data_IF_668494485249
#
_entry.id   IF_668494485249
#
_cell.length_a   1.000
_cell.length_b   1.000
_cell.length_c   1.000
_cell.angle_alpha   90.00
_cell.angle_beta   90.00
_cell.angle_gamma   90.00
#
_symmetry.space_group_name_H-M   'P 1'
#
loop_
_entity.id
_entity.type
_entity.pdbx_description
1 polymer ?
#
# COMPACT_ATOMS: atom_id res chain seq x y z
N UNK A 1 0.38 36.88 17.47
CA UNK A 1 -1.41 36.62 18.15
C UNK A 1 -1.15 35.54 18.77
N UNK A 2 -2.36 34.75 20.03
CA UNK A 2 -2.39 33.05 20.21
C UNK A 2 -2.96 32.05 18.93
N UNK A 3 -1.84 31.08 19.15
CA UNK A 3 -2.35 29.96 18.01
C UNK A 3 -3.49 29.56 18.26
N UNK A 4 -4.45 28.84 16.97
CA UNK A 4 -5.26 28.35 17.84
C UNK A 4 -5.77 26.98 17.73
N UNK A 5 -4.95 26.25 18.27
CA UNK A 5 -4.41 25.27 18.10
C UNK A 5 -3.40 24.66 17.97
N UNK A 6 -2.70 23.29 18.08
CA UNK A 6 -1.49 22.69 17.90
C UNK A 6 -1.57 21.96 17.02
N UNK A 7 -0.61 21.83 15.90
CA UNK A 7 -0.63 21.16 14.61
C UNK A 7 0.54 20.04 15.12
N UNK A 8 0.13 18.48 15.37
CA UNK A 8 1.54 17.30 15.49
C UNK A 8 2.05 16.79 14.35
N UNK A 9 3.12 16.87 13.77
CA UNK A 9 3.89 16.48 12.80
C UNK A 9 5.30 16.18 12.70
N UNK A 10 5.73 15.84 11.77
CA UNK A 10 7.19 16.35 11.79
C UNK A 10 7.67 17.18 11.13
N UNK A 11 9.04 17.96 11.31
CA UNK A 11 9.52 18.93 10.59
C UNK A 11 9.29 18.99 9.08
N UNK A 12 9.06 20.16 8.67
CA UNK A 12 9.15 20.00 6.80
C UNK A 12 7.98 19.47 6.07
N UNK A 13 6.85 18.56 6.76
CA UNK A 13 6.04 17.77 6.25
C UNK A 13 4.73 19.23 5.05
N UNK A 14 4.74 19.12 4.56
CA UNK A 14 4.11 19.71 3.19
C UNK A 14 2.44 19.76 3.26
N UNK A 15 1.76 18.48 4.05
CA UNK A 15 0.63 17.99 4.60
C UNK A 15 0.43 19.34 5.68
N UNK A 16 1.56 19.65 6.57
CA UNK A 16 1.01 20.64 7.51
C UNK A 16 1.25 21.84 7.12
N UNK A 17 2.19 22.08 6.46
CA UNK A 17 2.36 23.35 6.09
C UNK A 17 0.58 24.29 5.23
N UNK A 18 0.12 23.27 4.85
CA UNK A 18 -1.31 23.27 4.17
C UNK A 18 -1.74 24.68 5.26
N UNK A 19 -2.38 23.67 6.25
CA UNK A 19 -2.91 24.18 7.35
C UNK A 19 -2.23 25.61 7.85
N UNK A 20 -1.20 25.71 8.00
CA UNK A 20 -0.56 26.44 8.25
C UNK A 20 -0.66 28.03 7.32
N UNK A 21 -0.50 27.48 6.45
CA UNK A 21 -0.47 28.59 5.22
C UNK A 21 -2.26 29.16 5.39
N UNK A 22 -2.99 28.35 5.02
CA UNK A 22 -4.86 28.85 5.39
C UNK A 22 -4.96 29.67 6.24
N UNK A 23 -3.95 29.38 7.74
CA UNK A 23 -4.29 29.86 8.74
C UNK A 23 -3.95 31.41 8.21
N UNK A 24 -2.42 31.56 7.76
CA UNK A 24 -1.90 32.93 8.00
C UNK A 24 -2.49 33.63 6.52
N UNK A 25 -2.91 33.17 5.44
CA UNK A 25 -4.03 34.44 5.02
C UNK A 25 -4.90 34.43 5.78
N UNK A 26 -5.42 34.10 6.66
CA UNK A 26 -6.71 34.48 7.83
C UNK A 26 -5.94 35.83 8.70
N UNK A 27 -5.21 35.49 8.62
CA UNK A 27 -4.11 36.12 9.75
C UNK A 27 -4.44 35.58 11.27
N UNK A 28 -4.49 33.98 11.50
CA UNK A 28 -4.21 33.13 12.27
C UNK A 28 -2.73 32.49 12.37
N UNK A 29 -2.20 31.43 13.36
CA UNK A 29 -1.04 30.34 13.53
C UNK A 29 -1.76 29.85 14.14
N UNK A 30 -0.74 28.28 13.58
CA UNK A 30 -0.98 27.15 14.28
C UNK A 30 0.52 27.05 15.55
N UNK A 31 0.88 26.30 16.40
CA UNK A 31 1.78 25.89 17.30
C UNK A 31 1.98 24.65 16.40
N UNK A 32 3.25 24.46 15.76
CA UNK A 32 3.59 22.98 14.95
C UNK A 32 4.53 22.40 15.97
N UNK A 33 4.05 21.26 16.26
CA UNK A 33 4.85 20.43 17.52
C UNK A 33 5.27 19.02 16.59
N UNK A 34 6.66 19.13 17.09
CA UNK A 34 7.34 17.22 16.45
C UNK A 34 6.87 16.64 17.21
N UNK A 35 6.38 15.46 16.17
CA UNK A 35 5.95 14.06 16.42
C UNK A 35 6.34 12.90 15.70
N UNK A 36 7.25 12.24 16.55
CA UNK A 36 7.69 11.06 16.27
C UNK A 36 6.55 9.70 16.55
N UNK A 37 6.04 9.56 14.91
CA UNK A 37 5.17 8.48 14.86
C UNK A 37 5.07 7.08 15.79
N UNK A 38 7.29 6.68 15.63
CA UNK A 38 7.79 5.34 16.18
C UNK A 38 8.07 5.75 17.66
N UNK A 39 7.84 6.95 18.24
CA UNK A 39 7.68 6.73 19.75
C UNK A 39 6.72 7.36 20.30
N UNK A 40 5.69 8.38 19.81
CA UNK A 40 5.09 8.84 20.52
C UNK A 40 3.38 8.07 19.92
N UNK A 41 2.90 7.36 18.95
CA UNK A 41 1.87 6.66 18.90
C UNK A 41 1.44 5.93 20.00
N UNK A 42 1.10 6.21 21.00
CA UNK A 42 0.66 5.30 22.17
C UNK A 42 -0.89 5.50 22.05
N UNK A 43 -1.63 5.03 23.13
CA UNK A 43 -2.79 4.73 23.49
C UNK A 43 -3.51 5.89 23.49
N UNK A 44 -3.27 6.93 23.83
CA UNK A 44 -3.41 8.08 24.14
C UNK A 44 -4.05 9.11 23.06
N UNK A 45 -3.05 8.83 21.97
CA UNK A 45 -3.03 9.64 20.70
C UNK A 45 -3.61 8.92 19.69
N UNK A 46 -3.76 7.21 19.60
CA UNK A 46 -4.74 6.89 19.16
C UNK A 46 -5.97 6.74 19.67
N UNK A 47 -6.45 7.21 20.91
CA UNK A 47 -7.95 7.24 21.19
C UNK A 47 -8.78 8.72 20.30
N UNK A 48 -7.54 9.60 20.44
CA UNK A 48 -7.91 11.09 19.90
C UNK A 48 -7.72 10.63 18.29
N UNK A 49 -6.79 10.06 17.71
CA UNK A 49 -6.78 10.00 16.42
C UNK A 49 -6.52 8.57 15.39
N UNK A 50 -7.63 7.50 15.39
CA UNK A 50 -7.04 6.04 15.65
C UNK A 50 -6.66 5.87 14.54
N UNK A 51 -6.58 6.20 13.36
CA UNK A 51 -5.63 6.14 12.06
C UNK A 51 -4.13 6.11 12.54
N UNK A 52 -3.84 7.04 13.50
CA UNK A 52 -2.51 6.82 13.77
C UNK A 52 -1.59 7.72 12.64
N UNK A 53 -1.91 8.45 12.33
CA UNK A 53 -1.13 9.56 11.50
C UNK A 53 -1.24 10.71 10.99
N UNK A 54 -0.24 11.31 11.03
CA UNK A 54 0.45 13.08 11.17
C UNK A 54 -0.36 13.70 9.66
N UNK A 55 -0.37 14.84 9.70
CA UNK A 55 -0.93 15.65 10.80
C UNK A 55 -2.26 16.17 11.61
N UNK A 56 -2.14 16.37 12.59
CA UNK A 56 -2.97 15.81 13.35
C UNK A 56 -2.97 17.53 13.87
N UNK A 57 -4.83 18.00 14.66
CA UNK A 57 -4.48 19.36 15.18
C UNK A 57 -5.67 18.95 16.14
N UNK A 58 -4.72 19.66 17.47
CA UNK A 58 -5.30 19.16 18.52
C UNK A 58 -5.86 20.81 19.25
N UNK A 59 -6.90 21.27 19.28
CA UNK A 59 -7.44 22.44 19.92
C UNK A 59 -8.36 22.46 21.22
N UNK A 60 -8.74 23.63 21.44
CA UNK A 60 -9.63 23.98 22.61
C UNK A 60 -11.07 23.40 22.30
N UNK A 61 -11.36 23.56 20.61
CA UNK A 61 -12.95 23.10 20.53
C UNK A 61 -12.99 22.34 19.58
N UNK A 62 -12.10 21.73 19.12
CA UNK A 62 -11.85 20.40 18.40
C UNK A 62 -10.73 19.60 18.16
N UNK A 63 -10.89 18.23 18.19
CA UNK A 63 -9.33 17.82 17.71
C UNK A 63 -9.62 16.82 16.24
N UNK A 64 -8.99 17.06 15.32
CA UNK A 64 -9.07 16.78 13.68
C UNK A 64 -7.93 16.14 13.28
N UNK A 65 -8.20 15.09 12.44
CA UNK A 65 -6.90 14.62 11.34
C UNK A 65 -7.72 14.62 10.28
N UNK A 66 -7.11 14.32 8.96
CA UNK A 66 -6.65 14.84 7.70
C UNK A 66 -6.61 16.13 7.31
N UNK A 67 -5.18 16.14 6.63
CA UNK A 67 -4.87 18.15 6.19
C UNK A 67 -5.85 18.57 5.84
N UNK A 68 -6.28 17.98 4.80
CA UNK A 68 -6.83 19.27 4.31
C UNK A 68 -8.62 19.55 5.39
N UNK A 69 -8.97 18.92 6.24
CA UNK A 69 -9.56 19.40 6.92
C UNK A 69 -9.30 19.95 7.59
N UNK A 70 -8.28 19.59 8.30
CA UNK A 70 -7.37 20.94 9.78
C UNK A 70 -7.43 22.46 8.75
N UNK A 71 -6.75 21.97 7.73
CA UNK A 71 -6.47 23.50 6.71
C UNK A 71 -7.73 24.38 6.08
N UNK A 72 -9.01 23.39 6.13
CA UNK A 72 -10.25 24.30 5.64
C UNK A 72 -11.19 24.52 7.23
N UNK A 73 -10.36 24.19 8.54
CA UNK A 73 -11.11 24.19 9.64
C UNK A 73 -10.36 26.07 9.69
N UNK A 74 -9.12 26.13 9.30
CA UNK A 74 -8.16 27.74 9.98
C UNK A 74 -8.62 28.16 8.94
N UNK A 75 -8.93 28.04 7.54
CA UNK A 75 -9.96 29.02 6.62
C UNK A 75 -11.43 29.17 6.78
N UNK A 76 -12.04 28.59 7.64
CA UNK A 76 -13.59 28.90 7.77
C UNK A 76 -13.49 30.17 9.40
N UNK A 77 -12.52 29.66 9.80
CA UNK A 77 -12.69 30.19 10.99
C UNK A 77 -13.20 31.90 10.57
N UNK A 78 -12.68 32.49 9.70
CA UNK A 78 -12.96 33.53 9.59
C UNK A 78 -14.00 33.58 8.23
N UNK A 79 -15.11 34.28 8.70
CA UNK A 79 -16.57 34.39 8.15
C UNK A 79 -16.21 34.86 6.66
N UNK A 80 -15.55 35.44 5.98
CA UNK A 80 -15.68 36.21 4.87
C UNK A 80 -14.55 36.05 4.35
N UNK A 81 -14.09 34.83 4.80
CA UNK A 81 -12.24 33.90 4.01
C UNK A 81 -12.19 33.77 2.56
N UNK A 82 -11.57 35.22 1.62
CA UNK A 82 -10.83 34.77 0.05
C UNK A 82 -10.51 33.41 -0.12
N UNK A 83 -10.48 32.78 1.01
CA UNK A 83 -9.97 31.35 0.51
C UNK A 83 -11.21 29.95 0.11
N UNK A 84 -12.50 30.50 0.36
CA UNK A 84 -13.32 29.28 0.69
C UNK A 84 -14.25 29.84 -0.60
N UNK A 85 -14.64 30.63 -1.48
CA UNK A 85 -15.22 31.48 -2.00
C UNK A 85 -16.79 31.87 -1.77
N UNK A 86 -17.31 32.66 -3.13
CA UNK A 86 -18.17 33.53 -2.61
C UNK A 86 -19.30 33.27 -3.08
N UNK A 87 -19.71 32.43 -3.60
CA UNK A 87 -20.64 31.64 -4.39
C UNK A 87 -20.69 30.10 -4.47
N UNK A 88 -21.77 29.25 -4.70
CA UNK A 88 -21.89 27.93 -4.82
C UNK A 88 -20.80 27.60 -5.93
N UNK A 89 -20.99 28.20 -6.88
CA UNK A 89 -19.66 27.86 -8.10
C UNK A 89 -18.14 27.85 -7.93
N UNK A 90 -18.13 28.53 -6.61
CA UNK A 90 -16.43 28.84 -6.71
C UNK A 90 -16.04 27.86 -5.10
N UNK A 91 -17.00 27.53 -4.14
CA UNK A 91 -16.80 26.73 -3.75
C UNK A 91 -16.71 25.10 -3.84
N UNK A 92 -17.51 24.83 -5.16
CA UNK A 92 -17.98 23.50 -5.74
C UNK A 92 -16.39 23.21 -6.09
N UNK A 93 -15.96 24.48 -7.12
CA UNK A 93 -14.46 24.18 -7.99
C UNK A 93 -13.31 24.15 -6.62
N UNK A 94 -13.40 25.00 -5.82
CA UNK A 94 -12.51 25.07 -4.31
C UNK A 94 -12.77 23.06 -3.82
N UNK A 95 -13.62 22.60 -3.54
CA UNK A 95 -13.74 21.54 -3.23
C UNK A 95 -13.41 20.43 -4.36
N UNK A 96 -13.49 20.46 -5.44
CA UNK A 96 -13.49 19.82 -6.70
C UNK A 96 -11.55 19.34 -6.92
N UNK A 97 -10.65 20.98 -6.86
CA UNK A 97 -9.56 21.00 -6.89
C UNK A 97 -8.82 20.38 -4.87
N UNK A 98 -9.39 20.28 -3.97
CA UNK A 98 -8.63 20.00 -2.76
C UNK A 98 -8.88 18.28 -3.07
N UNK A 99 -10.37 18.00 -3.52
CA UNK A 99 -10.63 16.33 -4.06
C UNK A 99 -9.43 15.81 -4.72
N UNK A 100 -8.93 16.31 -5.71
CA UNK A 100 -8.27 16.23 -6.84
C UNK A 100 -6.94 16.36 -6.08
N UNK A 101 -6.75 16.98 -5.39
CA UNK A 101 -4.75 17.62 -4.90
C UNK A 101 -4.54 16.00 -3.74
N UNK A 102 -5.77 15.83 -3.05
CA UNK A 102 -5.79 14.08 -2.62
C UNK A 102 -6.09 13.04 -3.19
N UNK A 103 -6.28 12.56 -4.14
CA UNK A 103 -6.73 11.47 -5.23
C UNK A 103 -5.67 11.39 -6.20
N UNK A 104 -5.88 12.28 -6.91
CA UNK A 104 -5.44 12.07 -8.55
C UNK A 104 -3.70 12.57 -7.78
N UNK A 105 -3.40 13.83 -6.98
CA UNK A 105 -1.93 14.09 -7.05
C UNK A 105 -1.06 13.56 -5.68
N UNK A 106 -1.93 13.49 -3.89
CA UNK A 106 -1.05 13.23 -3.04
C UNK A 106 -1.18 11.64 -3.26
N UNK A 107 -2.40 10.99 -3.74
CA UNK A 107 -1.90 9.43 -3.61
C UNK A 107 -0.92 8.66 -4.20
N UNK A 108 -0.84 9.22 -5.68
CA UNK A 108 -0.38 8.87 -6.67
C UNK A 108 1.58 9.24 -6.40
N UNK A 109 1.82 10.06 -5.78
CA UNK A 109 3.11 10.67 -5.41
C UNK A 109 3.29 10.12 -4.45
N UNK A 110 2.09 9.33 -3.25
CA UNK A 110 2.76 8.69 -2.51
C UNK A 110 3.60 7.47 -2.63
N UNK A 111 2.81 6.80 -3.65
CA UNK A 111 2.75 5.32 -4.58
C UNK A 111 4.47 5.26 -5.27
N UNK A 112 4.47 6.22 -5.83
CA UNK A 112 5.96 6.88 -6.25
C UNK A 112 7.19 6.78 -5.17
N UNK A 113 7.28 8.21 -4.39
CA UNK A 113 8.02 8.60 -3.17
C UNK A 113 8.11 7.63 -2.40
N UNK A 114 7.56 7.30 -1.78
CA UNK A 114 7.26 6.65 -0.48
C UNK A 114 8.48 5.15 -0.26
N UNK A 115 8.09 4.52 -1.95
CA UNK A 115 9.21 2.90 -2.27
C UNK A 115 10.61 3.68 -2.43
N UNK A 116 10.88 5.12 -3.14
CA UNK A 116 12.20 5.15 -3.39
C UNK A 116 12.90 5.80 -1.98
N UNK A 117 12.16 6.07 -0.96
CA UNK A 117 12.30 6.38 0.22
C UNK A 117 12.96 5.46 0.99
N UNK A 118 12.23 4.57 0.71
CA UNK A 118 12.65 3.36 1.77
C UNK A 118 11.30 3.30 3.07
N UNK A 119 10.24 3.86 2.83
CA UNK A 119 8.96 3.39 3.86
C UNK A 119 8.09 2.64 3.22
N UNK A 120 7.93 2.46 2.22
CA UNK A 120 7.44 1.17 1.36
C UNK A 120 8.05 0.21 0.43
N UNK A 121 8.13 -1.11 0.34
CA UNK A 121 8.97 -1.85 -0.60
C UNK A 121 9.13 -1.50 -2.14
N UNK A 122 10.05 -1.54 -2.51
CA UNK A 122 10.35 -0.59 -4.12
C UNK A 122 9.61 -2.48 -5.28
N UNK A 123 8.59 -2.21 -5.57
CA UNK A 123 8.04 -2.43 -6.61
C UNK A 123 7.97 -1.18 -8.09
N UNK A 124 8.54 -1.70 -9.46
CA UNK A 124 9.17 -1.14 -10.17
C UNK A 124 7.73 -0.78 -11.12
N UNK A 125 6.56 -2.08 -11.33
CA UNK A 125 5.42 -1.87 -12.09
C UNK A 125 4.75 -0.87 -10.73
N UNK A 126 4.78 -0.62 -9.50
CA UNK A 126 3.88 0.11 -9.11
C UNK A 126 4.05 0.89 -8.88
N UNK A 127 5.46 1.21 -9.20
CA UNK A 127 6.11 3.07 -9.28
C UNK A 127 5.91 3.59 -9.86
N UNK A 128 6.00 2.65 -11.61
CA UNK A 128 5.48 3.17 -13.28
C UNK A 128 4.30 3.53 -13.40
N UNK A 129 3.17 2.42 -13.26
CA UNK A 129 1.84 2.77 -12.72
C UNK A 129 1.29 4.23 -11.87
N UNK A 130 2.22 4.06 -10.69
CA UNK A 130 1.41 5.88 -9.68
C UNK A 130 2.40 6.52 -10.70
N UNK A 131 3.51 6.79 -11.32
CA UNK A 131 4.38 7.89 -12.20
C UNK A 131 3.47 8.19 -13.56
N UNK A 132 2.58 7.51 -13.86
CA UNK A 132 1.71 7.36 -14.96
C UNK A 132 0.74 7.89 -14.69
N UNK A 133 -0.01 7.47 -13.52
CA UNK A 133 -1.26 8.20 -13.02
C UNK A 133 -1.34 9.74 -12.59
N UNK A 134 0.04 9.68 -11.55
CA UNK A 134 0.69 11.41 -11.53
C UNK A 134 0.86 12.02 -12.86
N UNK A 135 1.60 11.74 -13.80
CA UNK A 135 1.86 12.17 -15.07
C UNK A 135 0.48 12.50 -16.07
N UNK A 136 -0.54 11.73 -15.64
CA UNK A 136 -1.73 12.14 -15.98
C UNK A 136 -2.61 12.84 -15.57
N UNK A 137 -2.52 13.19 -14.17
CA UNK A 137 -2.97 14.07 -13.86
C UNK A 137 -2.44 15.44 -13.55
N UNK A 138 -1.15 15.87 -13.94
CA UNK A 138 -0.57 16.98 -14.32
C UNK A 138 -1.20 17.31 -15.89
N UNK A 139 -0.80 16.43 -16.98
CA UNK A 139 -1.49 16.83 -17.86
C UNK A 139 -2.41 17.55 -17.68
N UNK A 140 -3.79 17.00 -17.71
CA UNK A 140 -5.07 17.34 -17.26
C UNK A 140 -5.26 18.97 -16.13
N UNK A 141 -3.78 19.27 -15.29
CA UNK A 141 -3.91 19.99 -14.92
C UNK A 141 -3.44 21.18 -15.79
N UNK A 142 -2.16 20.88 -16.31
CA UNK A 142 -1.69 21.97 -17.70
C UNK A 142 -2.65 22.51 -18.51
N UNK A 143 -3.52 21.39 -19.41
CA UNK A 143 -4.28 22.09 -20.27
C UNK A 143 -5.44 23.02 -18.83
N UNK A 144 -5.83 23.10 -17.86
CA UNK A 144 -7.01 23.40 -17.79
C UNK A 144 -6.03 24.87 -16.96
N UNK A 145 -4.98 25.12 -16.99
CA UNK A 145 -3.82 25.99 -16.54
C UNK A 145 -3.51 26.53 -17.36
N UNK A 146 -3.88 26.90 -18.90
CA UNK A 146 -3.40 27.38 -20.11
C UNK A 146 -3.66 28.64 -19.77
N UNK A 147 -4.90 29.04 -19.59
CA UNK A 147 -6.13 30.54 -19.37
C UNK A 147 -6.44 30.61 -18.07
N UNK A 148 -5.47 29.93 -17.16
CA UNK A 148 -5.53 30.27 -15.48
C UNK A 148 -4.46 30.58 -15.16
N UNK A 149 -4.60 31.87 -14.23
CA UNK A 149 -3.51 32.16 -13.15
C UNK A 149 -3.60 31.58 -11.80
N UNK A 150 -4.91 31.50 -11.24
CA UNK A 150 -5.37 30.58 -10.16
C UNK A 150 -6.18 29.39 -10.39
N UNK A 151 -6.27 28.02 -9.86
CA UNK A 151 -7.41 27.70 -10.01
C UNK A 151 -8.97 27.79 -10.11
N UNK A 152 -9.10 28.72 -9.06
CA UNK A 152 -10.53 28.82 -9.02
C UNK A 152 -10.55 30.95 -8.41
N UNK A 153 -11.34 31.52 -9.46
CA UNK A 153 -11.11 32.80 -9.42
C UNK A 153 -9.80 33.45 -10.04
N UNK A 154 -9.84 34.77 -9.19
CA UNK A 154 -8.31 35.49 -9.78
C UNK A 154 -7.14 36.13 -8.59
N UNK A 155 -7.45 35.06 -7.13
CA UNK A 155 -6.68 35.20 -6.45
C UNK A 155 -6.46 33.53 -5.73
N UNK A 156 -5.60 33.99 -4.69
CA UNK A 156 -5.22 32.20 -3.92
C UNK A 156 -6.65 31.82 -3.36
N UNK A 157 -6.96 30.48 -3.14
CA UNK A 157 -7.68 29.98 -2.76
C UNK A 157 -7.74 28.82 -2.30
N UNK A 158 -7.93 27.98 -1.05
CA UNK A 158 -8.21 26.54 -0.73
C UNK A 158 -7.86 25.84 -1.57
N UNK A 159 -8.25 25.79 -2.87
CA UNK A 159 -7.94 24.98 -4.06
C UNK A 159 -6.29 25.08 -4.67
N UNK A 160 -5.85 26.40 -4.02
CA UNK A 160 -4.23 26.50 -4.82
C UNK A 160 -3.82 26.34 -3.45
N UNK A 161 -3.65 26.36 -2.07
CA UNK A 161 -3.17 25.73 -1.32
C UNK A 161 -2.51 24.77 -1.18
N UNK A 162 -4.03 23.50 -1.37
CA UNK A 162 -4.27 22.04 -1.67
C UNK A 162 -3.39 21.51 -2.77
N UNK A 163 -3.90 22.27 -3.83
CA UNK A 163 -2.70 21.90 -4.96
C UNK A 163 -0.85 21.90 -5.09
N UNK A 164 -0.89 22.65 -4.60
CA UNK A 164 0.28 23.41 -4.56
C UNK A 164 1.19 22.76 -3.34
N UNK A 165 1.07 22.76 -2.07
CA UNK A 165 1.41 21.93 -1.29
C UNK A 165 1.25 20.28 -1.74
N UNK A 166 0.74 19.69 -2.21
CA UNK A 166 0.17 18.38 -2.69
C UNK A 166 1.61 18.17 -3.89
N UNK A 167 1.71 19.30 -4.72
CA UNK A 167 3.01 18.37 -5.90
C UNK A 167 4.37 19.22 -5.34
N UNK A 168 4.60 20.05 -4.20
CA UNK A 168 5.85 20.36 -3.15
C UNK A 168 6.59 19.48 -3.50
N UNK A 169 6.29 17.84 -3.03
CA UNK A 169 7.48 16.89 -2.84
C UNK A 169 8.16 16.45 -4.66
N UNK A 170 6.70 16.33 -5.12
CA UNK A 170 7.07 16.13 -6.75
C UNK A 170 8.21 17.13 -7.24
N UNK A 171 8.19 18.34 -7.12
CA UNK A 171 8.96 19.34 -7.72
C UNK A 171 10.43 19.55 -6.97
N UNK A 172 10.76 19.62 -5.79
CA UNK A 172 11.46 19.53 -5.30
C UNK A 172 12.46 18.05 -5.49
N UNK A 173 11.74 16.85 -5.36
CA UNK A 173 12.94 15.52 -5.34
C UNK A 173 12.69 14.51 -7.36
N UNK A 174 11.55 14.99 -7.50
CA UNK A 174 11.51 13.93 -8.93
C UNK A 174 11.07 14.50 -9.93
N UNK A 175 10.35 15.69 -10.51
CA UNK A 175 10.37 16.35 -11.50
C UNK A 175 11.36 17.53 -11.72
N UNK A 176 12.63 16.39 -12.23
CA UNK A 176 13.54 17.36 -13.17
C UNK A 176 13.12 18.51 -14.58
N UNK A 177 14.58 19.06 -15.26
CA UNK A 177 13.94 20.04 -15.93
C UNK A 177 13.31 19.82 -17.12
N UNK A 178 13.38 18.31 -17.60
CA UNK A 178 13.45 17.49 -19.05
C UNK A 178 11.42 17.41 -18.59
N UNK A 179 11.54 17.25 -17.32
CA UNK A 179 10.16 16.53 -17.14
C UNK A 179 8.79 17.67 -16.69
N UNK A 180 9.48 18.63 -16.10
CA UNK A 180 8.57 20.21 -15.81
C UNK A 180 8.42 20.59 -17.38
N UNK A 181 9.19 20.37 -18.29
CA UNK A 181 8.56 21.33 -19.80
C UNK A 181 7.85 20.27 -20.13
N UNK A 182 7.12 19.34 -19.96
CA UNK A 182 6.41 18.42 -20.84
C UNK A 182 4.99 19.33 -19.92
N UNK A 183 4.97 19.95 -18.77
CA UNK A 183 4.22 21.00 -17.72
C UNK A 183 4.84 21.70 -18.12
N UNK A 184 4.30 22.92 -19.24
CA UNK A 184 4.65 24.08 -18.65
C UNK A 184 3.71 25.18 -17.65
N UNK A 185 2.52 24.61 -18.05
CA UNK A 185 1.71 25.72 -17.17
C UNK A 185 1.30 25.37 -15.61
N UNK A 186 1.52 23.82 -15.63
CA UNK A 186 1.41 23.69 -14.39
C UNK A 186 3.48 23.99 -13.16
N UNK A 187 4.01 24.03 -14.16
CA UNK A 187 5.24 24.66 -13.80
C UNK A 187 5.23 26.04 -13.09
N UNK A 188 4.86 27.08 -13.98
CA UNK A 188 4.36 28.22 -14.38
C UNK A 188 3.63 28.66 -12.95
N UNK A 189 2.78 27.47 -12.95
CA UNK A 189 1.58 28.06 -11.80
C UNK A 189 2.32 27.29 -10.43
N UNK A 190 2.94 26.51 -10.26
CA UNK A 190 3.35 26.00 -9.18
C UNK A 190 4.50 27.06 -9.10
N UNK A 191 5.33 27.15 -9.38
CA UNK A 191 6.39 28.73 -8.76
C UNK A 191 6.06 29.44 -8.97
N UNK A 192 4.68 30.21 -9.25
CA UNK A 192 3.74 31.28 -8.85
C UNK A 192 3.25 31.86 -7.97
N UNK A 193 2.76 30.58 -7.39
CA UNK A 193 2.28 30.52 -5.73
C UNK A 193 3.42 29.66 -4.90
N UNK A 194 3.90 28.92 -5.35
CA UNK A 194 4.79 28.87 -4.04
C UNK A 194 6.16 29.37 -3.29
N UNK A 195 6.32 30.57 -4.63
CA UNK A 195 6.87 31.66 -4.37
C UNK A 195 6.58 32.91 -3.45
N UNK A 196 5.57 32.68 -3.57
CA UNK A 196 4.38 33.66 -2.80
C UNK A 196 4.99 34.10 -1.22
N UNK A 197 5.06 34.95 -0.42
CA UNK A 197 6.29 35.33 1.19
C UNK A 197 5.59 34.45 1.87
N UNK A 198 3.88 34.24 2.15
CA UNK A 198 3.49 32.92 2.69
C UNK A 198 3.91 31.46 2.62
N UNK A 199 3.88 31.13 1.06
CA UNK A 199 4.22 29.64 0.80
C UNK A 199 6.04 29.60 1.28
N UNK A 200 6.61 30.62 0.91
CA UNK A 200 7.94 30.14 1.59
C UNK A 200 7.92 30.15 3.25
N UNK A 201 7.28 30.88 3.82
CA UNK A 201 7.60 31.33 4.99
C UNK A 201 7.48 29.64 5.78
N UNK A 202 6.41 29.05 5.03
CA UNK A 202 6.23 27.51 5.63
C UNK A 202 6.34 26.04 4.68
N UNK A 203 6.84 26.25 3.65
CA UNK A 203 7.71 25.26 2.65
C UNK A 203 8.93 25.48 2.73
N UNK A 204 9.51 26.29 2.98
CA UNK A 204 11.07 26.87 3.23
C UNK A 204 11.14 27.25 1.49
N UNK A 205 12.17 28.05 1.10
CA UNK A 205 13.05 28.43 0.21
C UNK A 205 13.10 27.34 -1.07
N UNK A 206 12.23 27.68 -2.30
CA UNK A 206 12.01 26.91 -3.83
C UNK A 206 13.40 26.25 -3.97
N UNK A 207 13.61 25.40 -4.23
CA UNK A 207 14.79 24.70 -4.87
C UNK A 207 14.40 23.71 -5.71
N UNK A 208 14.22 24.00 -6.79
CA UNK A 208 13.67 22.92 -7.92
C UNK A 208 14.59 21.75 -8.28
N UNK A 209 13.98 20.54 -8.17
CA UNK A 209 14.89 18.95 -8.57
C UNK A 209 15.61 19.21 -9.27
N UNK A 210 16.89 19.06 -9.48
CA UNK A 210 17.60 19.19 -11.00
C UNK A 210 18.06 17.49 -11.06
N UNK A 211 18.23 16.56 -9.69
CA UNK A 211 18.44 15.51 -10.62
C UNK A 211 17.64 14.47 -9.78
N UNK A 212 16.04 13.87 -10.44
CA UNK A 212 15.41 12.90 -9.39
C UNK A 212 15.99 11.76 -8.66
N UNK A 213 15.31 11.89 -7.65
CA UNK A 213 15.67 10.50 -6.69
C UNK A 213 15.43 9.71 -7.23
N UNK A 214 15.99 8.12 -7.23
CA UNK A 214 15.99 7.05 -7.62
C UNK A 214 16.37 5.85 -6.60
N UNK A 215 15.42 4.96 -6.77
CA UNK A 215 15.60 3.76 -5.70
C UNK A 215 17.23 3.16 -5.82
N UNK A 216 17.74 3.35 -4.49
CA UNK A 216 18.93 2.28 -4.65
C UNK A 216 18.62 1.62 -3.37
N UNK A 217 18.73 0.36 -4.12
CA UNK A 217 18.61 -1.00 -3.27
C UNK A 217 19.29 -0.95 -1.64
N UNK A 218 18.91 -1.15 -0.93
CA UNK A 218 19.77 -1.53 0.46
C UNK A 218 21.23 -2.44 0.18
N UNK A 219 22.27 -1.72 0.13
CA UNK A 219 23.57 -2.38 0.22
C UNK A 219 23.32 -3.61 1.38
N UNK A 220 23.68 -5.03 0.76
CA UNK A 220 23.65 -6.37 1.56
C UNK A 220 24.33 -6.22 2.84
N UNK A 221 24.54 -4.96 3.56
CA UNK A 221 25.51 -5.74 4.91
C UNK A 221 25.47 -7.37 5.19
N UNK A 222 26.61 -7.54 5.25
CA UNK A 222 26.92 -9.09 5.51
C UNK A 222 26.84 -8.76 7.01
N UNK A 223 25.66 -9.07 7.36
CA UNK A 223 25.48 -9.56 9.20
C UNK A 223 26.38 -10.25 9.00
N UNK A 224 27.45 -10.77 9.96
CA UNK A 224 28.14 -11.22 10.34
C UNK A 224 26.83 -12.41 11.62
N UNK A 225 27.20 -13.49 11.02
CA UNK A 225 26.43 -14.49 11.86
C UNK A 225 27.38 -14.36 13.20
N UNK A 226 26.78 -13.48 14.19
CA UNK A 226 27.30 -13.41 15.28
C UNK A 226 26.22 -14.82 16.12
N UNK A 227 27.14 -16.02 16.39
CA UNK A 227 26.41 -17.24 16.94
C UNK A 227 25.73 -17.41 17.98
N UNK A 228 24.49 -17.86 17.75
CA UNK A 228 23.38 -17.83 19.20
C UNK A 228 23.88 -18.70 19.69
N UNK A 229 23.93 -18.76 21.08
CA UNK A 229 25.14 -19.97 21.79
C UNK A 229 23.61 -20.99 22.18
N UNK A 230 24.01 -22.15 21.98
CA UNK A 230 23.54 -23.62 21.95
C UNK A 230 22.31 -23.65 23.35
N UNK A 231 21.22 -24.36 22.96
CA UNK A 231 20.06 -24.70 24.07
C UNK A 231 20.52 -25.57 24.91
N UNK A 232 20.89 -25.50 26.24
CA UNK A 232 21.21 -26.19 27.49
C UNK A 232 19.76 -27.18 27.70
N UNK A 233 19.68 -28.18 27.36
CA UNK A 233 19.01 -29.74 28.13
C UNK A 233 18.31 -28.72 29.39
N UNK A 234 16.90 -28.62 29.71
CA UNK A 234 16.36 -28.54 31.30
C UNK A 234 15.56 -29.64 31.36
N UNK A 235 16.38 -30.45 32.56
CA UNK A 235 14.69 -31.57 33.00
C UNK A 235 13.61 -31.44 33.62
N UNK A 236 12.28 -31.85 33.33
CA UNK A 236 11.20 -31.86 33.64
C UNK A 236 11.36 -32.56 35.34
N UNK A 237 10.94 -31.53 36.24
CA UNK A 237 10.22 -32.50 37.56
C UNK A 237 8.99 -31.62 37.85
N UNK A 238 7.66 -32.03 38.55
CA UNK A 238 6.41 -32.30 38.68
C UNK A 238 6.47 -30.90 40.03
N UNK A 239 5.06 -30.98 40.31
CA UNK A 239 4.21 -30.53 41.44
C UNK A 239 4.20 -29.14 42.24
N UNK A 240 3.35 -28.11 42.16
CA UNK A 240 1.72 -28.52 42.75
C UNK A 240 1.46 -27.10 42.77
N UNK A 241 0.81 -26.87 42.02
CA UNK A 241 -0.54 -25.22 42.27
C UNK A 241 -1.00 -25.39 43.69
N UNK A 242 -1.72 -24.33 44.17
CA UNK A 242 -2.72 -23.66 44.19
C UNK A 242 -3.08 -22.76 43.38
N UNK A 243 -4.13 -21.98 42.63
CA UNK A 243 -4.60 -20.60 42.44
C UNK A 243 -4.17 -19.47 42.45
N UNK A 244 -4.31 -18.31 41.38
CA UNK A 244 -4.02 -17.58 41.05
C UNK A 244 -5.12 -17.51 39.77
N UNK A 245 -6.10 -16.41 39.79
CA UNK A 245 -7.29 -16.42 38.63
C UNK A 245 -7.15 -15.77 36.78
N UNK A 246 -8.01 -15.90 35.86
CA UNK A 246 -7.98 -15.92 34.91
C UNK A 246 -7.19 -14.19 34.73
N UNK A 247 -6.40 -14.69 33.53
CA UNK A 247 -6.14 -13.65 32.58
C UNK A 247 -7.10 -13.88 31.72
N UNK A 248 -7.04 -12.88 30.78
CA UNK A 248 -8.64 -12.72 30.08
C UNK A 248 -7.73 -13.09 28.74
N UNK A 249 -8.50 -14.33 28.23
CA UNK A 249 -8.55 -14.76 26.66
C UNK A 249 -7.97 -13.57 25.89
N UNK A 250 -6.78 -14.20 24.97
CA UNK A 250 -7.36 -12.89 23.60
C UNK A 250 -8.62 -13.22 22.99
N UNK A 251 -9.13 -11.47 22.87
CA UNK A 251 -9.88 -11.19 22.03
C UNK A 251 -10.08 -12.15 20.61
N UNK A 252 -11.30 -13.24 19.93
CA UNK A 252 -11.16 -14.04 18.86
C UNK A 252 -10.88 -12.50 17.70
N UNK A 253 -9.58 -13.12 17.01
CA UNK A 253 -9.53 -12.15 15.25
C UNK A 253 -10.84 -12.49 14.70
N UNK A 254 -11.22 -11.19 13.88
CA UNK A 254 -12.36 -11.56 13.52
C UNK A 254 -12.76 -12.83 12.15
N UNK A 255 -13.64 -13.64 12.64
CA UNK A 255 -13.78 -15.13 11.88
C UNK A 255 -14.02 -14.43 10.55
N UNK A 256 -13.26 -15.61 9.57
CA UNK A 256 -13.73 -15.61 8.30
C UNK A 256 -14.65 -16.48 7.94
N UNK A 257 -15.62 -15.66 6.66
CA UNK A 257 -16.54 -16.21 6.47
C UNK A 257 -16.48 -17.83 5.89
N UNK A 258 -14.93 -18.45 5.63
CA UNK A 258 -14.60 -19.73 5.69
C UNK A 258 -15.05 -20.90 6.47
N UNK A 259 -15.25 -19.76 7.99
CA UNK A 259 -15.33 -20.94 9.16
C UNK A 259 -16.62 -21.08 9.53
N UNK A 260 -17.54 -20.23 8.93
CA UNK A 260 -18.48 -20.84 8.55
C UNK A 260 -19.54 -22.25 7.25
N UNK A 261 -18.21 -22.38 6.69
CA UNK A 261 -18.79 -23.48 5.98
C UNK A 261 -18.95 -24.72 6.49
N UNK A 262 -19.82 -25.90 6.25
CA UNK A 262 -19.91 -27.21 6.71
C UNK A 262 -18.58 -28.12 6.47
N UNK A 263 -18.30 -28.44 7.75
CA UNK A 263 -17.04 -29.57 7.81
C UNK A 263 -16.60 -30.18 6.31
N UNK A 264 -15.66 -30.12 6.02
CA UNK A 264 -14.66 -31.12 4.82
C UNK A 264 -14.58 -32.54 5.92
N UNK A 265 -14.46 -33.39 4.89
CA UNK A 265 -13.58 -34.67 5.10
C UNK A 265 -11.75 -34.69 4.61
N UNK A 266 -11.94 -33.54 4.16
CA UNK A 266 -9.86 -33.22 3.61
C UNK A 266 -9.94 -31.84 4.74
N UNK A 267 -8.72 -32.75 5.15
CA UNK A 267 -8.37 -31.59 6.45
C UNK A 267 -6.79 -31.15 5.50
N UNK A 268 -6.94 -30.04 5.40
CA UNK A 268 -5.76 -29.27 4.68
C UNK A 268 -4.15 -29.61 5.58
N UNK A 269 -4.41 -29.06 6.56
CA UNK A 269 -3.33 -29.32 7.23
C UNK A 269 -2.53 -30.53 7.74
N UNK A 270 -3.14 -31.93 7.23
CA UNK A 270 -2.73 -33.06 7.19
C UNK A 270 -2.47 -33.16 5.53
N UNK A 271 -2.75 -32.74 4.66
CA UNK A 271 -2.39 -32.63 3.12
C UNK A 271 -1.10 -31.53 2.96
N UNK A 272 -1.03 -30.23 3.85
CA UNK A 272 0.50 -29.68 4.10
C UNK A 272 1.58 -30.63 4.75
N UNK A 273 1.59 -31.38 5.21
CA UNK A 273 2.06 -32.18 6.41
C UNK A 273 2.75 -33.67 5.21
N UNK A 274 1.25 -34.28 4.60
CA UNK A 274 1.93 -35.50 3.65
C UNK A 274 2.93 -34.82 2.60
N UNK A 275 2.19 -33.71 1.86
CA UNK A 275 3.11 -33.16 0.84
C UNK A 275 4.37 -31.98 1.38
N UNK A 276 4.60 -32.31 2.72
CA UNK A 276 6.01 -31.31 2.97
C UNK A 276 6.85 -33.45 3.36
N UNK A 277 6.50 -34.16 4.13
CA UNK A 277 7.28 -35.26 4.80
C UNK A 277 7.57 -36.37 3.45
N UNK A 278 6.15 -36.48 2.19
CA UNK A 278 6.38 -37.68 1.19
C UNK A 278 7.14 -37.10 0.40
N UNK A 279 7.30 -38.31 -0.61
CA UNK A 279 7.46 -38.01 -2.33
C UNK A 279 6.34 -36.91 -2.76
N UNK A 280 6.85 -36.18 -3.62
CA UNK A 280 5.53 -35.80 -4.39
C UNK A 280 4.47 -36.98 -4.79
N UNK A 281 4.82 -37.62 -5.43
CA UNK A 281 3.85 -38.96 -6.02
C UNK A 281 3.22 -39.43 -4.87
N UNK A 282 3.66 -39.84 -3.85
CA UNK A 282 3.01 -40.83 -2.74
C UNK A 282 1.94 -39.18 -2.26
N UNK A 283 2.53 -38.39 -1.41
CA UNK A 283 1.34 -36.93 -1.61
C UNK A 283 0.14 -36.82 -2.66
N UNK A 284 0.49 -36.67 -3.96
CA UNK A 284 -0.55 -36.80 -5.16
C UNK A 284 -1.42 -37.79 -4.61
N UNK A 285 -0.98 -38.74 -4.37
CA UNK A 285 -1.76 -40.28 -4.56
C UNK A 285 -3.07 -39.98 -3.48
N UNK A 286 -2.49 -39.66 -2.02
CA UNK A 286 -3.05 -39.61 -1.05
C UNK A 286 -4.17 -38.27 -0.45
N UNK A 287 -3.54 -37.08 -1.86
CA UNK A 287 -4.28 -35.79 -2.06
C UNK A 287 -5.80 -36.43 -2.56
N UNK A 288 -5.73 -37.33 -3.84
CA UNK A 288 -6.34 -37.60 -4.46
C UNK A 288 -7.53 -38.83 -3.75
N UNK A 289 -6.94 -39.81 -2.86
CA UNK A 289 -7.74 -41.00 -1.89
C UNK A 289 -8.39 -39.99 -1.08
N UNK A 290 -8.11 -38.80 -0.72
CA UNK A 290 -8.92 -38.00 0.65
C UNK A 290 -9.35 -36.68 0.12
N UNK A 291 -9.27 -36.60 -1.36
CA UNK A 291 -10.10 -35.06 -1.60
C UNK A 291 -11.48 -35.03 -1.81
N UNK A 292 -11.69 -33.66 -1.11
CA UNK A 292 -13.50 -33.71 -1.02
C UNK A 292 -13.88 -32.19 -1.72
N UNK A 293 -14.26 -32.76 -2.67
CA UNK A 293 -14.80 -31.67 -4.04
C UNK A 293 -15.87 -30.89 -3.45
N UNK A 294 -16.53 -31.32 -2.44
CA UNK A 294 -17.57 -30.55 -1.76
C UNK A 294 -17.29 -29.61 -1.20
N UNK A 295 -16.45 -30.01 -0.24
CA UNK A 295 -15.24 -28.93 0.89
C UNK A 295 -14.40 -27.79 -0.12
N UNK A 296 -13.32 -28.43 -1.04
CA UNK A 296 -12.84 -27.67 -1.73
C UNK A 296 -12.66 -27.45 -3.06
N UNK A 297 -12.37 -26.60 -3.54
CA UNK A 297 -12.23 -26.33 -4.75
C UNK A 297 -10.32 -26.54 -5.80
N UNK A 298 -10.28 -26.98 -6.76
CA UNK A 298 -9.03 -26.71 -7.43
C UNK A 298 -8.88 -25.58 -8.76
N UNK A 299 -8.03 -24.91 -8.14
CA UNK A 299 -8.13 -23.80 -9.40
C UNK A 299 -6.67 -23.86 -10.20
N UNK A 300 -6.64 -23.40 -11.17
CA UNK A 300 -5.26 -23.38 -11.89
C UNK A 300 -5.08 -21.86 -12.33
N UNK A 301 -4.16 -21.10 -12.48
CA UNK A 301 -3.68 -19.90 -11.97
C UNK A 301 -2.53 -19.54 -12.75
N UNK A 302 -2.46 -18.65 -13.69
CA UNK A 302 -1.72 -18.67 -14.84
C UNK A 302 -1.74 -16.73 -14.65
N UNK A 303 -0.34 -16.25 -14.57
CA UNK A 303 0.30 -14.87 -14.77
C UNK A 303 -0.76 -14.15 -16.21
N UNK A 304 -1.31 -13.35 -16.07
CA UNK A 304 -1.55 -12.86 -17.16
C UNK A 304 -0.77 -11.82 -18.14
N UNK A 305 0.67 -11.07 -17.56
CA UNK A 305 1.55 -10.47 -18.19
C UNK A 305 2.53 -11.47 -18.32
N UNK A 306 2.53 -12.70 -18.93
CA UNK A 306 3.86 -13.14 -19.45
C UNK A 306 5.22 -12.46 -20.07
N UNK A 307 4.54 -11.41 -21.45
CA UNK A 307 5.19 -10.56 -22.32
C UNK A 307 5.88 -9.65 -20.97
N UNK A 308 5.82 -9.29 -20.16
CA UNK A 308 6.02 -8.51 -19.57
C UNK A 308 7.49 -9.15 -18.82
N UNK A 309 7.89 -10.29 -18.94
CA UNK A 309 8.39 -11.12 -17.53
C UNK A 309 10.05 -11.24 -18.46
N UNK A 310 10.82 -10.93 -17.30
CA UNK A 310 12.24 -10.78 -18.01
C UNK A 310 13.11 -11.77 -17.62
N UNK A 311 13.74 -11.21 -16.61
CA UNK A 311 14.58 -12.46 -15.99
C UNK A 311 13.86 -13.26 -14.86
N UNK A 312 13.53 -14.89 -15.25
CA UNK A 312 13.82 -15.70 -14.56
C UNK A 312 12.91 -15.75 -13.05
N UNK A 313 14.06 -15.36 -12.14
CA UNK A 313 14.29 -14.99 -10.67
C UNK A 313 13.31 -13.79 -10.52
N UNK A 314 13.16 -13.43 -11.26
CA UNK A 314 12.35 -11.91 -10.80
C UNK A 314 10.99 -12.23 -10.78
N UNK A 315 10.72 -13.32 -12.38
CA UNK A 315 9.28 -13.63 -11.68
C UNK A 315 9.16 -14.82 -10.88
N UNK A 316 9.87 -15.46 -10.63
CA UNK A 316 9.62 -16.48 -9.42
C UNK A 316 9.86 -15.37 -7.60
N UNK A 317 10.64 -14.42 -8.17
CA UNK A 317 9.73 -13.12 -6.58
C UNK A 317 8.86 -12.87 -7.18
N UNK A 318 8.01 -12.73 -8.20
CA UNK A 318 6.74 -12.43 -8.12
C UNK A 318 5.65 -13.34 -7.43
N UNK A 319 5.85 -14.69 -7.71
CA UNK A 319 5.55 -15.75 -6.78
C UNK A 319 5.93 -15.36 -5.68
N UNK A 320 6.95 -14.93 -5.13
CA UNK A 320 6.99 -15.10 -3.39
C UNK A 320 6.19 -13.86 -3.28
N UNK A 321 6.17 -12.43 -3.56
CA UNK A 321 5.85 -11.44 -3.35
C UNK A 321 4.05 -11.99 -2.78
N UNK A 322 3.61 -12.54 -4.46
CA UNK A 322 2.23 -12.89 -4.31
C UNK A 322 2.03 -13.78 -3.11
N UNK A 323 2.35 -14.68 -2.78
CA UNK A 323 2.30 -15.67 -1.37
C UNK A 323 2.63 -14.70 0.09
N UNK A 324 3.30 -13.88 -0.20
CA UNK A 324 3.66 -13.07 1.16
C UNK A 324 2.33 -12.01 1.62
N UNK A 325 1.63 -11.71 0.27
CA UNK A 325 0.12 -11.25 0.61
C UNK A 325 -1.16 -12.26 0.92
N UNK A 326 -0.73 -13.24 0.73
CA UNK A 326 -1.62 -14.84 0.96
C UNK A 326 -1.87 -14.76 2.63
N UNK A 327 -0.99 -14.44 3.13
CA UNK A 327 -1.15 -14.48 4.93
C UNK A 327 -2.20 -15.29 5.13
N UNK A 328 -2.99 -13.97 5.51
CA UNK A 328 -4.91 -14.56 5.67
C UNK A 328 -4.90 -15.76 5.06
N UNK A 329 -4.87 -16.17 3.62
CA UNK A 329 -5.56 -17.55 3.69
C UNK A 329 -4.93 -18.40 3.88
N UNK A 330 -3.43 -18.75 4.48
CA UNK A 330 -2.69 -19.90 4.75
C UNK A 330 -3.21 -20.82 5.24
N UNK A 331 -4.72 -20.30 6.76
CA UNK A 331 -5.49 -21.62 6.67
C UNK A 331 -6.06 -22.34 5.89
N UNK A 332 -6.70 -21.54 5.13
CA UNK A 332 -7.59 -22.20 4.28
C UNK A 332 -7.38 -22.01 2.63
N UNK A 333 -6.09 -22.64 2.24
CA UNK A 333 -5.37 -22.50 0.49
C UNK A 333 -3.94 -22.99 1.10
N UNK A 334 -3.70 -23.65 -0.10
CA UNK A 334 -2.70 -24.65 -0.57
C UNK A 334 -2.36 -24.15 -2.00
N UNK A 335 -0.93 -23.48 -2.31
CA UNK A 335 -0.98 -23.37 -3.66
C UNK A 335 0.80 -24.20 -3.96
N UNK A 336 0.57 -24.10 -5.52
CA UNK A 336 2.27 -24.69 -6.07
C UNK A 336 2.34 -23.48 -7.65
N UNK A 337 3.66 -22.81 -7.22
CA UNK A 337 3.38 -22.21 -8.86
C UNK A 337 4.77 -21.67 -9.25
N UNK A 338 5.22 -21.91 -10.47
CA UNK A 338 5.98 -22.09 -10.91
C UNK A 338 7.09 -21.13 -11.87
N UNK A 339 8.06 -21.04 -12.94
CA UNK A 339 8.12 -20.12 -13.29
C UNK A 339 8.91 -21.23 -14.32
N UNK A 340 8.66 -21.27 -15.77
CA UNK A 340 8.62 -21.87 -16.75
C UNK A 340 9.23 -21.16 -17.75
N UNK A 341 10.21 -21.84 -18.59
CA UNK A 341 11.28 -21.34 -20.34
C UNK A 341 12.34 -20.49 -19.44
N UNK A 342 12.40 -19.53 -20.06
CA UNK A 342 14.30 -18.71 -20.24
C UNK A 342 13.96 -17.31 -20.01
N UNK A 343 15.03 -16.55 -19.49
CA UNK A 343 14.94 -15.10 -19.46
C UNK A 343 14.60 -14.33 -21.03
N UNK A 344 13.16 -13.65 -20.72
CA UNK A 344 12.73 -12.64 -21.59
C UNK A 344 11.91 -13.44 -22.53
N UNK A 345 11.46 -14.46 -21.73
CA UNK A 345 10.63 -15.84 -22.51
C UNK A 345 10.23 -16.86 -21.80
N UNK A 346 9.65 -16.07 -20.39
CA UNK A 346 9.16 -17.40 -19.41
C UNK A 346 7.95 -16.54 -19.16
N UNK A 347 7.15 -18.18 -17.89
CA UNK A 347 5.63 -18.09 -17.67
C UNK A 347 5.40 -18.57 -16.29
N UNK A 348 4.61 -17.62 -15.41
CA UNK A 348 4.18 -18.08 -14.22
C UNK A 348 2.73 -18.91 -14.63
N UNK A 349 3.09 -20.46 -13.64
CA UNK A 349 1.93 -20.46 -13.60
C UNK A 349 1.71 -21.87 -12.47
N UNK A 350 0.34 -22.49 -12.06
CA UNK A 350 0.29 -23.34 -10.55
C UNK A 350 -0.83 -23.56 -10.31
N UNK A 351 -1.13 -24.27 -9.56
CA UNK A 351 -2.07 -24.69 -8.78
C UNK A 351 -2.43 -24.44 -7.47
N UNK A 352 -3.62 -24.34 -7.25
CA UNK A 352 -4.55 -23.77 -5.61
C UNK A 352 -5.46 -24.57 -4.82
N UNK A 353 -5.21 -25.24 -4.13
CA UNK A 353 -6.48 -25.83 -3.60
C UNK A 353 -7.19 -25.17 -2.46
N UNK A 354 -8.03 -24.32 -2.76
CA UNK A 354 -8.92 -23.50 -1.82
C UNK A 354 -10.07 -24.29 -1.29
N UNK A 355 -10.53 -23.89 -0.11
CA UNK A 355 -11.75 -23.95 1.15
C UNK A 355 -12.80 -23.33 0.26
N UNK A 356 -13.57 -23.86 0.41
CA UNK A 356 -14.74 -23.49 -0.75
C UNK A 356 -15.13 -23.76 -2.05
N UNK A 357 -16.27 -23.01 -2.43
CA UNK A 357 -16.80 -22.99 -3.94
C UNK A 357 -16.31 -21.46 -4.89
N UNK A 358 -15.68 -20.86 -4.38
CA UNK A 358 -15.05 -19.42 -4.77
C UNK A 358 -13.96 -19.06 -3.94
N UNK A 359 -13.05 -17.92 -5.31
CA UNK A 359 -11.99 -17.57 -4.68
C UNK A 359 -12.16 -16.54 -3.43
N UNK A 360 -11.87 -16.95 -2.29
CA UNK A 360 -12.28 -15.94 -0.60
C UNK A 360 -11.79 -14.72 -0.91
N UNK A 361 -12.15 -13.74 0.05
CA UNK A 361 -11.26 -12.63 0.15
C UNK A 361 -10.15 -12.82 0.55
N UNK A 362 -9.28 -13.46 1.67
CA UNK A 362 -8.19 -13.61 2.07
C UNK A 362 -6.74 -13.61 0.79
N UNK A 363 -7.57 -14.19 -0.59
CA UNK A 363 -7.04 -14.74 -1.82
C UNK A 363 -7.14 -13.05 -2.58
N UNK A 364 -8.46 -12.73 -2.98
CA UNK A 364 -8.94 -11.63 -4.03
C UNK A 364 -8.58 -10.25 -3.70
N UNK A 365 -8.49 -10.17 -2.37
CA UNK A 365 -7.76 -9.08 -1.65
C UNK A 365 -6.31 -8.47 -1.70
N UNK A 366 -5.68 -9.73 -1.99
CA UNK A 366 -4.26 -9.92 -2.13
C UNK A 366 -3.77 -8.71 -3.62
N UNK A 367 -3.02 -7.66 -3.84
CA UNK A 367 -2.98 -6.80 -4.76
C UNK A 367 -2.52 -6.92 -5.71
N UNK A 368 -1.97 -7.80 -5.79
CA UNK A 368 -1.31 -8.81 -7.01
C UNK A 368 -2.77 -9.72 -7.76
N UNK A 369 -3.97 -9.84 -6.66
CA UNK A 369 -4.65 -11.16 -7.46
C UNK A 369 -5.13 -10.80 -8.85
N UNK A 370 -5.15 -9.82 -9.11
CA UNK A 370 -5.93 -8.92 -10.78
C UNK A 370 -4.82 -9.58 -12.15
N UNK A 371 -3.44 -9.54 -11.13
CA UNK A 371 -2.78 -10.16 -12.38
C UNK A 371 -2.38 -11.66 -12.51
N UNK A 372 -3.12 -12.39 -12.15
CA UNK A 372 -3.16 -13.74 -12.29
C UNK A 372 -4.64 -14.16 -12.50
N UNK A 373 -4.77 -14.90 -14.01
CA UNK A 373 -6.19 -15.84 -14.04
C UNK A 373 -6.54 -16.94 -12.94
N UNK A 374 -7.97 -17.16 -12.53
CA UNK A 374 -7.83 -17.55 -11.27
C UNK A 374 -8.87 -18.87 -12.03
N UNK A 375 -8.93 -19.97 -12.60
CA UNK A 375 -9.94 -20.81 -13.43
C UNK A 375 -10.22 -21.86 -12.27
N UNK A 376 -11.30 -21.67 -12.15
CA UNK A 376 -11.76 -23.06 -11.34
C UNK A 376 -11.86 -24.61 -12.73
N UNK A 377 -11.10 -25.31 -11.74
CA UNK A 377 -11.21 -26.86 -12.14
C UNK A 377 -12.53 -27.31 -11.52
N UNK A 378 -13.41 -28.07 -12.27
CA UNK A 378 -15.07 -28.53 -12.63
C UNK A 378 -14.23 -30.32 -12.14
N UNK A 379 -15.16 -30.34 -10.85
CA UNK A 379 -14.85 -31.94 -10.86
C UNK A 379 -14.95 -33.05 -12.10
N UNK A 380 -15.69 -33.06 -13.12
CA UNK A 380 -15.60 -33.34 -14.44
C UNK A 380 -14.14 -33.46 -15.18
N UNK A 381 -13.55 -32.20 -14.64
CA UNK A 381 -11.82 -32.58 -15.56
C UNK A 381 -10.84 -33.17 -14.65
N UNK A 382 -10.95 -33.03 -13.42
CA UNK A 382 -9.89 -33.79 -12.83
C UNK A 382 -9.20 -34.67 -13.16
N UNK A 383 -9.85 -35.47 -13.84
CA UNK A 383 -9.40 -37.00 -14.31
C UNK A 383 -8.21 -36.55 -15.63
N UNK A 384 -8.41 -35.69 -16.31
CA UNK A 384 -7.88 -34.81 -17.30
C UNK A 384 -6.77 -34.03 -16.98
N UNK A 385 -6.91 -33.27 -16.28
CA UNK A 385 -6.13 -32.42 -15.39
C UNK A 385 -5.08 -32.97 -14.25
N UNK A 386 -5.24 -34.19 -14.10
CA UNK A 386 -4.47 -34.94 -13.06
C UNK A 386 -2.70 -35.06 -12.86
N UNK A 387 -2.57 -35.01 -14.66
CA UNK A 387 -0.93 -35.10 -15.02
C UNK A 387 -0.66 -33.89 -14.82
N UNK A 388 -1.57 -32.85 -15.05
CA UNK A 388 -0.43 -31.14 -15.16
C UNK A 388 -0.91 -30.81 -13.68
N UNK A 389 -1.54 -31.08 -12.96
CA UNK A 389 -1.69 -30.94 -11.64
C UNK A 389 -0.48 -31.63 -10.82
N UNK A 390 -0.21 -32.62 -11.00
CA UNK A 390 0.87 -33.92 -10.38
C UNK A 390 2.34 -32.87 -11.40
N UNK A 391 2.34 -32.46 -12.13
CA UNK A 391 3.63 -31.82 -12.93
C UNK A 391 3.87 -30.36 -12.05
N UNK A 392 2.83 -29.62 -11.92
CA UNK A 392 2.83 -28.12 -11.25
C UNK A 392 3.28 -28.30 -9.66
N UNK A 393 2.51 -29.61 -8.92
CA UNK A 393 3.08 -30.14 -7.93
C UNK A 393 4.69 -30.55 -7.36
N UNK A 394 4.57 -31.08 -8.20
CA UNK A 394 6.20 -31.66 -8.27
C UNK A 394 7.52 -30.95 -9.04
N UNK A 395 6.65 -29.97 -9.43
CA UNK A 395 7.57 -28.94 -10.29
C UNK A 395 8.81 -29.62 -11.81
N UNK A 396 8.17 -30.54 -12.26
CA UNK A 396 7.99 -31.99 -13.00
C UNK A 396 7.80 -31.10 -14.79
N UNK A 397 8.32 -29.81 -14.83
CA UNK A 397 8.11 -29.86 -16.28
C UNK A 397 9.76 -29.43 -16.91
N UNK A 398 10.12 -29.91 -17.95
CA UNK A 398 11.51 -30.05 -18.63
C UNK A 398 12.37 -28.57 -19.12
N UNK A 399 10.68 -27.58 -18.89
CA UNK A 399 10.90 -26.12 -18.76
C UNK A 399 11.13 -25.28 -17.45
N UNK A 400 11.05 -26.04 -16.48
CA UNK A 400 11.12 -25.83 -14.76
C UNK A 400 12.24 -24.73 -14.35
N UNK A 401 12.55 -23.84 -14.09
CA UNK A 401 13.29 -22.83 -13.75
C UNK A 401 13.74 -23.05 -12.30
N UNK A 402 12.20 -22.30 -11.57
CA UNK A 402 12.11 -22.22 -10.09
C UNK A 402 11.01 -22.33 -9.84
N UNK A 403 10.39 -21.76 -8.42
CA UNK A 403 9.20 -22.52 -8.06
C UNK A 403 9.01 -21.84 -6.56
N UNK A 404 7.75 -21.70 -5.83
CA UNK A 404 7.31 -21.88 -4.85
C UNK A 404 5.97 -22.41 -4.32
N UNK A 405 5.76 -23.05 -3.21
CA UNK A 405 4.88 -23.76 -2.06
C UNK A 405 4.29 -22.64 -1.83
N UNK A 406 2.78 -22.45 -1.27
CA UNK A 406 2.38 -21.87 -0.56
C UNK A 406 1.30 -22.78 0.16
N UNK A 407 2.02 -22.70 2.25
CA UNK A 407 1.42 -23.61 2.69
C UNK A 407 1.30 -23.04 4.23
#
# INVERSE_FOLDING_TARGET
MSPIGTIKSYPTNPRAAKASIAAAYNGLEFNVESFDLAKDRNEEFLAKFPLGKIPVLESSEVNLFESSAIAYYAAALKEDSALLGKNAVEKALILQWTLFAENEISLHLGNWLYPILGYFPYMKPNVDAATNNFKRALGALDKILLTKTYLVGNEVTFADISVVTALFLAFVNLLDKPTRSEFKNVTRYFTTVANKPIFKKYLGELTLCETPLKYTPPKKETKKKEAAPAPAKKEAKKEAAPAAEEEPKPAPKPKSKLDLLPPSKFILDQWKREYSNNDTKDAIKWFWDNFDSEGFSIWKVDYKYNDELTLTFMSNNLIGGFYARLERAHKYAFGSMIVRGENNNNTIGGYFVIRGQEVPFEIYDAADYPSYNFTKIEPSQYEEKKEEFYKYLAWDFEDCVDGKVFK
#
